data_IF_943917490936
#
_entry.id   IF_943917490936
#
_cell.length_a   1.000
_cell.length_b   1.000
_cell.length_c   1.000
_cell.angle_alpha   90.00
_cell.angle_beta   90.00
_cell.angle_gamma   90.00
#
_symmetry.space_group_name_H-M   'P 1'
#
loop_
_entity.id
_entity.type
_entity.pdbx_description
1 polymer ?
#
# COMPACT_ATOMS: atom_id res chain seq x y z
N UNK A 1 -4.55 2.88 -2.32
CA UNK A 1 -5.24 2.48 -0.95
C UNK A 1 -4.05 3.21 0.45
N UNK A 2 -4.33 4.30 0.86
CA UNK A 2 -4.27 5.80 1.37
C UNK A 2 -3.65 5.33 2.85
N UNK A 3 -3.28 3.41 2.85
CA UNK A 3 -3.30 3.21 4.62
C UNK A 3 -1.59 2.94 4.68
N UNK A 4 -1.09 2.35 5.57
CA UNK A 4 0.51 2.19 5.84
C UNK A 4 0.69 1.04 4.37
N UNK A 5 -0.22 0.52 3.74
CA UNK A 5 0.09 0.25 1.98
C UNK A 5 0.56 0.85 1.03
N UNK A 6 -0.16 2.78 0.97
CA UNK A 6 0.36 3.76 0.31
C UNK A 6 1.66 3.95 0.64
N UNK A 7 2.05 3.99 2.15
CA UNK A 7 3.69 4.14 1.97
C UNK A 7 4.57 3.44 1.86
N UNK A 8 4.15 2.04 1.93
CA UNK A 8 4.66 0.75 1.41
C UNK A 8 5.27 0.93 -0.22
N UNK A 9 3.58 0.80 -0.77
CA UNK A 9 4.10 1.04 -2.58
C UNK A 9 4.59 2.55 -2.76
N UNK A 10 4.29 3.50 -2.11
CA UNK A 10 5.40 4.72 -2.49
C UNK A 10 6.94 4.43 -2.34
N UNK A 11 7.53 3.66 -0.86
CA UNK A 11 8.39 3.37 -1.16
C UNK A 11 9.24 2.92 -1.99
N UNK A 12 8.30 1.18 -2.06
CA UNK A 12 8.33 0.40 -3.37
C UNK A 12 8.87 0.59 -4.90
N UNK A 13 8.36 1.85 -4.78
CA UNK A 13 8.08 2.66 -6.27
C UNK A 13 9.23 3.56 -6.48
N UNK A 14 9.95 4.38 -5.32
CA UNK A 14 10.97 4.82 -5.03
C UNK A 14 12.21 4.07 -4.76
N UNK A 15 12.09 3.62 -4.54
CA UNK A 15 13.47 2.69 -4.70
C UNK A 15 13.45 1.52 -6.32
N UNK A 16 12.75 1.46 -7.03
CA UNK A 16 12.56 1.13 -7.82
C UNK A 16 12.78 1.85 -9.05
N UNK A 17 12.40 2.96 -8.83
CA UNK A 17 13.00 4.62 -9.76
C UNK A 17 11.61 4.50 -10.79
N UNK A 18 10.62 4.21 -10.09
CA UNK A 18 9.24 3.91 -10.99
C UNK A 18 8.51 5.27 -10.47
N UNK A 19 7.25 5.92 -10.97
CA UNK A 19 6.19 6.55 -10.76
C UNK A 19 5.33 5.86 -9.75
N UNK A 20 4.98 6.63 -8.40
CA UNK A 20 3.90 6.33 -7.95
C UNK A 20 2.19 7.08 -7.56
N UNK A 21 1.58 6.54 -7.96
CA UNK A 21 0.51 7.67 -7.75
C UNK A 21 -0.91 7.54 -6.49
N UNK A 22 -0.78 7.84 -5.38
CA UNK A 22 -1.37 7.05 -4.15
C UNK A 22 -2.90 8.04 -3.69
N UNK A 23 -3.66 7.47 -3.79
CA UNK A 23 -5.03 7.45 -3.56
C UNK A 23 -5.69 8.26 -1.54
N UNK A 24 -6.22 9.25 -1.12
CA UNK A 24 -6.05 8.87 0.06
C UNK A 24 -7.71 9.82 0.76
N UNK A 25 -7.86 9.36 1.52
CA UNK A 25 -9.63 10.28 1.75
C UNK A 25 -8.86 11.16 2.28
N UNK A 26 -9.35 12.58 2.40
CA UNK A 26 -9.84 13.88 3.57
C UNK A 26 -9.22 13.58 5.11
N UNK A 27 -9.67 12.54 5.61
CA UNK A 27 -9.37 12.02 6.82
C UNK A 27 -8.17 11.32 6.98
N UNK A 28 -7.81 11.72 6.21
CA UNK A 28 -6.19 10.66 6.07
C UNK A 28 -5.59 11.74 7.72
N UNK A 29 -4.40 10.89 8.50
CA UNK A 29 -3.46 11.69 9.40
C UNK A 29 -2.48 12.09 8.82
N UNK A 30 -2.01 13.73 9.42
CA UNK A 30 -1.69 14.27 8.43
C UNK A 30 -0.13 13.85 8.26
N UNK A 31 0.56 13.35 9.00
CA UNK A 31 2.02 12.42 9.15
C UNK A 31 2.18 11.53 8.24
N UNK A 32 0.71 10.93 7.83
CA UNK A 32 0.68 9.40 7.16
C UNK A 32 1.09 10.32 5.62
N UNK A 33 0.51 11.05 5.07
CA UNK A 33 0.46 11.99 3.88
C UNK A 33 2.31 12.64 3.69
N UNK A 34 2.74 13.26 4.71
CA UNK A 34 4.29 13.71 4.90
C UNK A 34 4.62 12.70 4.61
N UNK A 35 4.63 11.09 5.09
CA UNK A 35 5.48 9.73 4.70
C UNK A 35 5.38 9.75 3.23
N UNK A 36 4.23 9.57 2.68
CA UNK A 36 4.25 9.15 1.29
C UNK A 36 4.60 10.24 0.83
N UNK A 37 4.76 11.51 0.18
CA UNK A 37 5.39 12.61 0.00
C UNK A 37 6.82 12.54 0.22
N UNK A 38 7.15 12.04 1.29
CA UNK A 38 9.01 12.28 1.31
C UNK A 38 9.75 11.28 0.66
N UNK A 39 8.53 9.62 -0.14
CA UNK A 39 8.36 8.82 -0.87
C UNK A 39 8.83 8.96 -2.57
N UNK A 40 8.50 10.77 -2.51
CA UNK A 40 8.42 11.08 -3.99
C UNK A 40 7.47 10.57 -5.02
N UNK A 41 5.93 9.62 -3.83
CA UNK A 41 5.04 9.65 -4.72
C UNK A 41 3.98 10.82 -4.75
N UNK A 42 3.41 10.85 -6.59
CA UNK A 42 2.33 11.56 -6.34
C UNK A 42 1.06 11.15 -5.41
N UNK A 43 0.54 11.98 -4.61
CA UNK A 43 -0.37 12.14 -3.13
C UNK A 43 -1.71 13.07 -3.81
N UNK A 44 -2.53 12.23 -4.14
CA UNK A 44 -4.01 12.46 -4.64
C UNK A 44 -5.13 12.38 -3.11
N UNK A 45 -5.47 13.40 -2.90
CA UNK A 45 -6.42 13.79 -1.48
C UNK A 45 -7.91 13.99 -2.31
N UNK A 46 -8.60 13.28 -1.49
CA UNK A 46 -10.27 13.25 -1.71
C UNK A 46 -11.00 12.47 -1.39
N UNK A 47 -12.23 12.54 -1.42
CA UNK A 47 -13.04 11.59 -0.56
C UNK A 47 -13.25 11.91 0.13
N UNK A 48 -14.64 11.51 1.44
CA UNK A 48 -14.48 11.26 2.22
C UNK A 48 -14.09 10.09 3.42
N UNK A 49 -14.00 8.99 2.90
CA UNK A 49 -14.07 7.69 3.17
C UNK A 49 -13.38 6.91 2.31
N UNK A 50 -12.61 5.83 2.77
CA UNK A 50 -11.62 5.02 1.64
C UNK A 50 -11.96 4.23 0.16
N UNK A 51 -13.69 3.75 0.18
CA UNK A 51 -14.23 3.39 -0.64
C UNK A 51 -14.10 4.39 -2.10
N UNK A 52 -14.37 6.12 -1.62
CA UNK A 52 -14.40 7.26 -2.47
C UNK A 52 -12.80 7.32 -2.86
N UNK A 53 -11.68 7.28 -2.25
CA UNK A 53 -10.49 7.35 -2.81
C UNK A 53 -10.00 6.10 -3.01
N UNK A 54 -10.69 4.62 -3.34
CA UNK A 54 -10.37 3.58 -4.19
C UNK A 54 -10.99 3.92 -5.84
N UNK A 55 -12.07 3.76 -5.52
CA UNK A 55 -12.77 4.49 -6.86
C UNK A 55 -12.09 5.18 -7.65
N UNK A 56 -11.78 6.87 -6.63
CA UNK A 56 -10.68 7.24 -8.09
C UNK A 56 -9.41 6.66 -8.41
N UNK A 57 -8.77 6.29 -7.32
CA UNK A 57 -7.82 4.94 -7.67
C UNK A 57 -7.97 4.40 -8.86
N UNK A 58 -8.96 3.60 -9.35
CA UNK A 58 -9.66 2.51 -9.67
C UNK A 58 -9.65 3.60 -10.97
N UNK A 59 -10.89 4.73 -11.37
CA UNK A 59 -10.70 5.72 -13.05
C UNK A 59 -9.53 5.94 -13.09
N UNK A 60 -8.84 6.31 -12.09
CA UNK A 60 -7.39 6.61 -12.47
C UNK A 60 -6.29 5.78 -12.97
N UNK A 61 -6.40 4.42 -12.82
CA UNK A 61 -6.19 2.83 -13.45
C UNK A 61 -6.14 3.06 -14.92
N UNK A 62 -8.05 2.64 -14.71
CA UNK A 62 -8.64 2.66 -15.98
C UNK A 62 -8.36 3.68 -17.07
N UNK A 63 -8.13 4.78 -16.96
CA UNK A 63 -8.01 5.81 -17.92
C UNK A 63 -6.29 6.40 -18.03
N UNK A 64 -5.41 5.43 -17.42
CA UNK A 64 -4.05 5.88 -17.79
C UNK A 64 -3.49 4.56 -18.33
N UNK A 65 -3.65 3.40 -17.75
CA UNK A 65 -3.07 1.84 -17.74
C UNK A 65 -2.42 1.78 -17.06
N UNK A 66 -2.23 2.51 -15.46
CA UNK A 66 -1.83 2.69 -14.78
C UNK A 66 -2.12 0.81 -13.93
N UNK A 67 -0.74 0.07 -13.52
CA UNK A 67 -1.18 -0.82 -12.77
C UNK A 67 -1.59 -0.96 -11.55
N UNK A 68 -2.59 -1.23 -11.03
CA UNK A 68 -2.78 -0.75 -9.51
C UNK A 68 -2.49 -2.08 -8.85
N UNK A 69 -1.80 -1.37 -7.73
CA UNK A 69 -1.43 -2.02 -6.56
C UNK A 69 -2.37 -2.05 -4.94
N UNK A 70 -3.10 -3.32 -5.45
CA UNK A 70 -4.54 -3.54 -4.12
C UNK A 70 -3.75 -3.74 -3.11
N UNK A 71 -4.18 -3.15 -1.88
CA UNK A 71 -4.09 -3.33 -0.36
C UNK A 71 -3.76 -4.94 0.34
N UNK A 72 -4.48 -5.95 -0.83
CA UNK A 72 -5.02 -6.71 0.37
C UNK A 72 -5.26 -8.65 -1.02
N UNK A 73 -6.06 -7.68 -1.35
CA UNK A 73 -7.09 -8.54 -2.43
C UNK A 73 -5.85 -8.64 -3.87
N UNK A 74 -4.57 -8.64 -3.29
CA UNK A 74 -3.94 -9.65 -4.90
C UNK A 74 -3.03 -10.13 -4.13
N UNK A 75 -2.59 -11.66 -4.89
CA UNK A 75 -2.02 -12.81 -4.97
C UNK A 75 -0.71 -12.36 -4.55
N UNK A 76 0.49 -11.23 -5.31
CA UNK A 76 1.74 -10.63 -5.09
C UNK A 76 1.14 -10.41 -3.85
N UNK A 77 0.69 -9.72 -3.54
CA UNK A 77 0.53 -8.55 -1.87
C UNK A 77 0.54 -9.57 -1.25
N UNK A 78 -0.18 -10.77 -1.02
CA UNK A 78 -0.88 -11.24 -0.07
C UNK A 78 0.61 -12.68 0.23
N UNK A 79 1.01 -13.24 -0.61
CA UNK A 79 2.60 -14.04 -1.35
C UNK A 79 3.62 -13.26 0.00
N UNK A 80 3.77 -11.40 -0.63
CA UNK A 80 4.42 -10.84 0.26
C UNK A 80 4.39 -10.53 1.49
N UNK A 81 3.17 -10.20 2.23
CA UNK A 81 3.28 -10.56 3.31
C UNK A 81 3.19 -12.05 4.02
N UNK A 82 3.31 -13.15 3.59
CA UNK A 82 3.36 -14.18 4.10
C UNK A 82 5.38 -14.61 4.44
N UNK A 83 5.65 -13.77 3.44
CA UNK A 83 7.31 -13.76 4.02
C UNK A 83 7.71 -14.02 5.31
N UNK A 84 7.03 -13.05 5.95
CA UNK A 84 7.21 -12.70 7.70
C UNK A 84 7.20 -14.36 8.61
N UNK A 85 5.86 -15.06 7.78
CA UNK A 85 5.50 -16.39 8.42
C UNK A 85 7.34 -17.15 8.40
N UNK A 86 7.78 -16.98 7.28
CA UNK A 86 8.68 -17.85 6.85
C UNK A 86 10.04 -17.56 7.71
N UNK A 87 10.30 -16.76 8.19
CA UNK A 87 11.11 -15.63 8.88
C UNK A 87 11.36 -16.25 10.07
N UNK A 88 9.59 -16.21 11.11
CA UNK A 88 9.27 -16.91 12.35
C UNK A 88 9.30 -18.26 12.37
N UNK A 89 9.17 -18.78 11.26
CA UNK A 89 9.83 -20.35 11.55
C UNK A 89 11.33 -20.43 11.51
N UNK A 90 12.06 -19.91 10.73
CA UNK A 90 13.13 -20.05 11.13
C UNK A 90 13.89 -19.68 12.22
N UNK A 91 13.61 -18.42 12.80
CA UNK A 91 14.05 -18.00 14.22
C UNK A 91 13.05 -18.41 15.52
N UNK A 92 12.10 -19.38 15.18
CA UNK A 92 11.43 -19.80 16.32
C UNK A 92 10.80 -21.24 15.89
N UNK A 93 12.26 -22.07 15.55
CA UNK A 93 10.97 -23.95 15.44
C UNK A 93 10.04 -24.61 15.68
N UNK A 94 10.04 -24.16 17.13
CA UNK A 94 9.16 -24.48 18.35
C UNK A 94 8.13 -23.94 18.19
N UNK A 95 7.46 -23.01 17.39
CA UNK A 95 6.20 -22.18 17.63
C UNK A 95 4.82 -23.22 17.94
N UNK A 96 4.04 -23.05 18.49
CA UNK A 96 2.90 -23.68 18.62
C UNK A 96 1.90 -22.86 17.93
N UNK A 97 1.48 -21.65 18.72
CA UNK A 97 0.60 -21.07 17.85
C UNK A 97 1.20 -19.11 17.33
N UNK A 98 0.51 -19.30 16.07
CA UNK A 98 0.89 -17.97 15.67
C UNK A 98 -0.59 -17.22 15.71
N UNK A 99 -0.98 -16.01 15.90
CA UNK A 99 -2.20 -15.79 15.53
C UNK A 99 -1.74 -14.05 14.76
N UNK A 100 -2.69 -13.36 14.03
CA UNK A 100 -2.44 -12.84 12.97
C UNK A 100 -3.82 -12.14 12.92
#
# INVERSE_FOLDING_TARGET
CGGNHGAAVAYAAMKLGHKATIFVPEVSPPAKLARIRSYGADLVVGGARYAEALAASEDFAARTGALQVHAFNQEETLLGQGTLGLEIEADLPEIDTLLV
#
